data_IF_917235928407
#
_entry.id   IF_917235928407
#
_cell.length_a   1.000
_cell.length_b   1.000
_cell.length_c   1.000
_cell.angle_alpha   90.00
_cell.angle_beta   90.00
_cell.angle_gamma   90.00
#
_symmetry.space_group_name_H-M   'P 1'
#
loop_
_entity.id
_entity.type
_entity.pdbx_description
1 polymer ?
#
# COMPACT_ATOMS: atom_id res chain seq x y z
N UNK A 1 -2.71 -24.29 -14.53
CA UNK A 1 -2.41 -23.94 -13.31
C UNK A 1 -2.82 -24.36 -12.20
N UNK A 2 -1.73 -25.13 -11.09
CA UNK A 2 -2.10 -25.63 -9.89
C UNK A 2 -2.76 -25.22 -9.03
N UNK A 3 -3.61 -25.91 -8.42
CA UNK A 3 -4.19 -25.77 -7.67
C UNK A 3 -3.65 -25.47 -6.04
N UNK A 4 -3.25 -24.37 -6.04
CA UNK A 4 -2.34 -23.39 -5.05
C UNK A 4 -3.63 -23.82 -3.73
N UNK A 5 -3.87 -24.95 -3.23
CA UNK A 5 -4.97 -24.63 -2.05
C UNK A 5 -4.35 -24.32 -0.81
N UNK A 6 -4.26 -23.21 -0.47
CA UNK A 6 -3.60 -22.72 1.35
C UNK A 6 -3.68 -23.70 1.87
N UNK A 7 -2.20 -24.48 1.99
CA UNK A 7 -2.31 -25.38 3.32
C UNK A 7 -2.08 -24.60 4.81
N UNK A 8 -3.21 -24.21 4.81
CA UNK A 8 -2.95 -23.76 6.85
C UNK A 8 -2.42 -24.57 7.53
N UNK A 9 -2.80 -25.90 7.32
CA UNK A 9 -2.41 -27.11 8.76
C UNK A 9 -0.96 -27.04 8.82
N UNK A 10 -0.38 -26.91 7.51
CA UNK A 10 1.33 -26.95 7.52
C UNK A 10 1.82 -25.78 7.53
N UNK A 11 1.37 -24.49 7.53
CA UNK A 11 1.78 -23.44 8.11
C UNK A 11 1.87 -23.57 9.34
N UNK A 12 0.25 -23.54 10.22
CA UNK A 12 0.43 -23.62 11.75
C UNK A 12 1.63 -24.58 12.41
N UNK A 13 1.64 -25.86 11.68
CA UNK A 13 2.76 -26.55 12.24
C UNK A 13 4.39 -26.05 12.58
N UNK A 14 4.95 -25.72 10.95
CA UNK A 14 5.93 -24.70 10.39
C UNK A 14 6.23 -23.51 11.31
N UNK A 15 5.07 -22.86 11.91
CA UNK A 15 5.42 -21.85 13.06
C UNK A 15 5.44 -22.49 14.39
N UNK A 16 5.13 -23.51 14.80
CA UNK A 16 4.82 -24.37 15.57
C UNK A 16 6.91 -24.30 15.89
N UNK A 17 6.70 -25.32 14.48
CA UNK A 17 8.60 -26.39 14.69
C UNK A 17 9.47 -24.88 15.05
N UNK A 18 8.68 -23.39 14.10
CA UNK A 18 9.82 -22.68 14.15
C UNK A 18 10.33 -22.41 15.86
N UNK A 19 9.23 -21.90 16.72
CA UNK A 19 9.19 -21.68 18.04
C UNK A 19 10.08 -23.14 19.03
N UNK A 20 9.52 -23.64 19.19
CA UNK A 20 10.15 -25.08 18.94
C UNK A 20 11.78 -25.04 19.44
N UNK A 21 12.14 -24.59 18.19
CA UNK A 21 13.94 -24.50 17.80
C UNK A 21 14.27 -23.63 18.42
N UNK A 22 13.29 -22.54 18.94
CA UNK A 22 14.32 -21.39 19.67
C UNK A 22 13.81 -21.43 21.10
N UNK A 23 13.46 -22.74 21.40
CA UNK A 23 13.09 -23.14 23.03
C UNK A 23 11.71 -21.70 23.40
N UNK A 24 11.25 -21.57 22.73
CA UNK A 24 9.84 -20.98 22.84
C UNK A 24 8.79 -21.96 22.94
N UNK A 25 7.93 -21.72 24.42
CA UNK A 25 6.70 -22.70 24.25
C UNK A 25 5.22 -21.41 24.27
N UNK A 26 4.87 -21.77 23.08
CA UNK A 26 3.70 -21.08 21.96
C UNK A 26 1.90 -21.86 23.06
N UNK A 27 1.36 -20.30 23.37
CA UNK A 27 0.12 -21.41 23.76
C UNK A 27 -0.49 -21.92 22.30
N UNK A 28 -1.33 -23.09 22.51
CA UNK A 28 -2.10 -23.68 21.52
C UNK A 28 -2.37 -23.02 20.26
N UNK A 29 -3.26 -22.08 20.25
CA UNK A 29 -4.09 -21.19 19.93
C UNK A 29 -3.48 -20.16 18.65
N UNK A 30 -1.95 -19.98 19.39
CA UNK A 30 -1.15 -18.86 19.01
C UNK A 30 -0.61 -19.37 17.36
N UNK A 31 -0.36 -20.47 16.76
CA UNK A 31 0.51 -20.42 15.41
C UNK A 31 -0.83 -20.87 14.39
N UNK A 32 -2.47 -21.00 14.51
CA UNK A 32 -3.25 -20.83 14.32
C UNK A 32 -3.78 -19.22 13.58
N UNK A 33 -3.71 -18.39 14.91
CA UNK A 33 -4.13 -17.04 14.37
C UNK A 33 -3.18 -16.49 14.05
N UNK A 34 -1.37 -16.95 14.01
CA UNK A 34 -0.63 -15.98 13.78
C UNK A 34 -0.48 -16.09 11.77
N UNK A 35 -0.91 -17.48 11.60
CA UNK A 35 -0.83 -17.64 10.59
C UNK A 35 -2.18 -17.20 9.45
N UNK A 36 -3.28 -16.79 10.52
CA UNK A 36 -4.50 -16.32 10.03
C UNK A 36 -3.88 -14.88 9.98
N UNK A 37 -3.85 -14.14 10.71
CA UNK A 37 -2.97 -12.89 11.09
C UNK A 37 -2.05 -12.50 9.28
N UNK A 38 -1.28 -13.78 9.46
CA UNK A 38 -0.36 -13.38 7.99
C UNK A 38 -0.79 -13.38 6.68
N UNK A 39 -1.95 -14.04 6.38
CA UNK A 39 -2.52 -14.99 5.57
C UNK A 39 -3.62 -12.88 4.83
N UNK A 40 -4.53 -12.58 6.49
CA UNK A 40 -5.02 -11.41 5.89
C UNK A 40 -3.83 -10.37 5.83
N UNK A 41 -2.88 -10.16 6.39
CA UNK A 41 -1.89 -9.10 5.60
C UNK A 41 -1.01 -9.09 4.35
N UNK A 42 -0.77 -10.40 3.97
CA UNK A 42 -0.78 -11.01 2.49
C UNK A 42 -1.58 -11.35 1.33
N UNK A 43 -2.43 -11.37 1.64
CA UNK A 43 -3.80 -12.02 0.43
C UNK A 43 -3.61 -11.40 -0.69
N UNK A 44 -2.87 -10.29 -1.31
CA UNK A 44 -2.72 -9.67 -2.19
C UNK A 44 -1.43 -9.67 -3.22
N UNK A 45 -0.79 -10.68 -2.17
CA UNK A 45 0.50 -11.09 -2.31
C UNK A 45 1.23 -11.14 -3.98
N UNK A 46 0.12 -12.37 -4.39
CA UNK A 46 0.26 -12.72 -6.13
C UNK A 46 -0.69 -12.60 -6.83
N UNK A 47 -1.83 -11.19 -6.33
CA UNK A 47 -2.57 -10.46 -7.42
C UNK A 47 -2.18 -9.48 -7.93
N UNK A 48 -1.72 -9.31 -9.17
CA UNK A 48 -1.34 -7.76 -10.54
C UNK A 48 -1.63 -6.66 -10.42
N UNK A 49 -1.13 -5.77 -10.31
CA UNK A 49 -1.91 -4.57 -10.49
C UNK A 49 -2.77 -4.57 -11.54
N UNK A 50 -3.03 -5.02 -12.88
CA UNK A 50 -4.39 -5.18 -13.95
C UNK A 50 -5.47 -5.75 -12.73
N UNK A 51 -5.18 -6.92 -12.32
CA UNK A 51 -6.16 -7.27 -11.06
C UNK A 51 -6.67 -6.69 -10.41
N UNK A 52 -6.03 -6.07 -9.40
CA UNK A 52 -6.16 -4.77 -8.56
C UNK A 52 -7.53 -3.50 -9.21
N UNK A 53 -6.78 -3.00 -10.35
CA UNK A 53 -7.63 -2.13 -11.06
C UNK A 53 -8.71 -2.72 -12.14
N UNK A 54 -8.92 -3.98 -12.08
CA UNK A 54 -10.22 -4.91 -12.43
C UNK A 54 -11.06 -4.81 -11.51
N UNK A 55 -10.91 -5.28 -10.18
CA UNK A 55 -11.54 -5.11 -8.98
C UNK A 55 -12.19 -4.14 -8.27
N UNK A 56 -11.45 -2.44 -8.34
CA UNK A 56 -11.65 -1.47 -8.15
C UNK A 56 -12.11 -0.43 -8.70
N UNK A 57 -12.34 -1.39 -10.27
CA UNK A 57 -12.74 0.01 -11.44
C UNK A 57 -14.48 0.48 -11.05
N UNK A 58 -14.41 1.46 -10.62
CA UNK A 58 -15.46 2.19 -10.80
C UNK A 58 -15.29 3.46 -11.69
N UNK A 59 -15.12 4.05 -12.37
CA UNK A 59 -14.76 5.37 -12.93
C UNK A 59 -16.01 6.05 -13.35
N UNK A 60 -16.11 7.22 -13.57
CA UNK A 60 -17.09 7.94 -13.99
C UNK A 60 -16.56 9.13 -15.03
N UNK A 61 -17.08 9.20 -16.13
CA UNK A 61 -16.66 10.08 -17.21
C UNK A 61 -17.49 11.62 -16.70
N UNK A 62 -16.51 12.50 -17.28
CA UNK A 62 -16.71 14.18 -16.88
C UNK A 62 -16.24 15.04 -17.52
N UNK A 63 -17.43 15.61 -17.89
CA UNK A 63 -16.95 17.32 -18.91
C UNK A 63 -15.64 17.80 -18.04
N UNK A 64 -14.56 17.57 -17.75
CA UNK A 64 -13.58 18.44 -17.28
C UNK A 64 -12.83 19.25 -18.82
N UNK A 65 -12.55 20.57 -18.54
CA UNK A 65 -11.92 21.37 -19.54
C UNK A 65 -9.99 20.42 -19.38
N UNK A 66 -9.69 19.50 -20.45
CA UNK A 66 -8.64 18.83 -20.38
C UNK A 66 -7.36 19.79 -19.93
N UNK A 67 -7.17 21.07 -20.07
CA UNK A 67 -6.23 21.80 -19.99
C UNK A 67 -6.39 22.18 -18.42
N UNK A 68 -7.03 21.58 -17.58
CA UNK A 68 -7.42 22.38 -16.03
C UNK A 68 -6.28 21.67 -15.52
N UNK A 69 -5.57 21.95 -14.22
CA UNK A 69 -4.59 22.30 -13.04
C UNK A 69 -5.63 21.61 -11.77
N UNK A 70 -6.81 21.15 -12.21
CA UNK A 70 -7.39 20.87 -11.13
C UNK A 70 -7.09 19.60 -10.47
N UNK A 71 -6.26 19.13 -9.19
CA UNK A 71 -5.85 18.00 -8.74
C UNK A 71 -7.23 17.36 -7.82
N UNK A 72 -7.26 16.31 -8.15
CA UNK A 72 -8.02 15.40 -6.92
C UNK A 72 -7.09 14.91 -6.40
N UNK A 73 -7.42 15.05 -4.73
CA UNK A 73 -6.13 14.52 -3.67
C UNK A 73 -7.52 13.92 -2.93
N UNK A 74 -7.24 12.85 -2.34
CA UNK A 74 -8.11 12.04 -1.23
C UNK A 74 -5.95 12.03 -0.27
N UNK A 75 -6.45 12.39 0.95
CA UNK A 75 -5.41 12.26 1.71
C UNK A 75 -5.57 11.93 2.89
N UNK A 76 -4.28 11.52 4.00
CA UNK A 76 -4.21 10.61 4.96
C UNK A 76 -5.18 9.19 5.18
N UNK A 77 -4.95 8.55 4.12
CA UNK A 77 -5.56 6.87 4.05
C UNK A 77 -4.74 6.25 4.82
N UNK A 78 -5.38 5.60 6.09
CA UNK A 78 -4.71 5.36 7.14
C UNK A 78 -4.88 3.62 7.07
N UNK A 79 -3.04 2.75 7.06
CA UNK A 79 -3.33 1.25 6.51
C UNK A 79 -2.49 0.88 7.30
N UNK A 80 -1.94 -0.71 6.70
CA UNK A 80 -0.67 -1.15 7.53
C UNK A 80 -0.19 -2.20 6.19
N UNK A 81 1.38 -2.20 6.64
CA UNK A 81 1.18 -3.02 5.68
C UNK A 81 2.91 -3.94 6.41
N UNK A 82 3.64 -5.19 5.46
CA UNK A 82 4.64 -5.37 6.34
C UNK A 82 5.69 -5.22 5.33
N UNK A 83 6.93 -5.06 5.76
CA UNK A 83 8.18 -4.75 5.75
C UNK A 83 8.79 -6.08 4.93
N UNK A 84 8.87 -6.46 3.99
CA UNK A 84 9.91 -7.57 3.27
C UNK A 84 10.97 -7.71 3.95
N UNK A 85 11.73 -7.15 4.37
CA UNK A 85 13.18 -7.18 5.38
C UNK A 85 13.31 -8.30 6.58
N UNK A 86 12.02 -8.00 7.20
CA UNK A 86 11.78 -8.89 8.61
C UNK A 86 10.51 -9.44 8.51
N UNK A 87 9.75 -9.26 7.59
CA UNK A 87 8.02 -9.46 8.02
C UNK A 87 7.94 -8.56 9.31
N UNK A 88 7.94 -7.18 9.50
CA UNK A 88 7.87 -6.50 10.36
C UNK A 88 7.08 -5.48 10.04
N UNK A 89 5.98 -5.37 10.78
CA UNK A 89 4.80 -4.00 10.87
C UNK A 89 5.25 -2.91 10.54
N UNK A 90 5.09 -2.15 9.10
CA UNK A 90 4.61 -1.00 8.85
C UNK A 90 3.31 -0.14 9.39
N UNK A 91 3.43 0.70 10.45
CA UNK A 91 2.09 0.97 11.71
C UNK A 91 2.27 2.85 11.11
N UNK A 92 1.45 3.43 11.63
CA UNK A 92 0.84 4.62 11.91
C UNK A 92 1.00 5.27 10.07
N UNK A 93 1.21 4.22 9.27
CA UNK A 93 1.01 4.82 7.68
C UNK A 93 -0.13 4.70 6.99
N UNK A 94 0.71 6.60 6.64
CA UNK A 94 -0.69 7.55 6.16
C UNK A 94 0.03 7.54 4.90
N UNK A 95 -1.35 7.06 3.72
CA UNK A 95 -1.17 7.10 2.12
C UNK A 95 -2.13 8.69 1.48
N UNK A 96 -1.32 9.54 0.99
CA UNK A 96 -2.34 10.84 0.31
C UNK A 96 -2.01 10.22 -1.13
N UNK A 97 -3.11 10.70 -2.38
CA UNK A 97 -2.90 10.32 -3.16
C UNK A 97 -3.85 11.32 -4.33
N UNK A 98 -2.77 12.41 -5.20
CA UNK A 98 -3.03 12.94 -5.63
C UNK A 98 -2.90 12.56 -7.63
N UNK A 99 -4.20 13.27 -7.79
CA UNK A 99 -3.88 12.95 -9.57
C UNK A 99 -4.84 14.26 -10.15
N UNK A 100 -4.68 14.35 -11.46
CA UNK A 100 -5.19 15.26 -12.20
C UNK A 100 -6.05 14.55 -13.21
N UNK A 101 -7.52 14.48 -12.98
CA UNK A 101 -8.55 13.99 -14.31
C UNK A 101 -8.28 13.81 -15.53
N UNK A 102 -8.15 13.02 -16.21
CA UNK A 102 -7.76 12.94 -17.49
C UNK A 102 -8.96 12.23 -18.20
N UNK A 103 -10.77 13.00 -18.33
CA UNK A 103 -11.81 13.02 -18.37
C UNK A 103 -12.58 12.19 -17.92
N UNK A 104 -11.39 11.07 -16.89
CA UNK A 104 -12.21 10.33 -15.84
C UNK A 104 -11.97 10.45 -14.39
N UNK A 105 -13.04 10.64 -14.02
CA UNK A 105 -12.38 10.65 -12.02
C UNK A 105 -12.83 8.88 -11.60
N UNK A 106 -12.08 8.81 -10.57
CA UNK A 106 -12.65 7.58 -9.76
C UNK A 106 -13.23 7.39 -8.79
N UNK A 107 -13.89 6.96 -8.56
CA UNK A 107 -14.48 7.06 -6.88
C UNK A 107 -14.03 6.93 -5.55
N UNK A 108 -14.03 8.24 -4.84
CA UNK A 108 -13.09 8.26 -3.75
C UNK A 108 -12.83 7.05 -3.11
N UNK A 109 -13.64 6.49 -2.63
CA UNK A 109 -14.03 5.14 -1.95
C UNK A 109 -12.74 4.09 -2.30
N UNK A 110 -12.38 4.20 -4.17
CA UNK A 110 -12.01 3.17 -4.65
C UNK A 110 -9.92 3.49 -4.50
N UNK A 111 -9.83 4.93 -4.64
CA UNK A 111 -8.49 5.38 -3.85
C UNK A 111 -8.47 4.48 -2.30
N UNK A 112 -9.01 4.53 -1.72
CA UNK A 112 -8.75 4.20 -0.59
C UNK A 112 -8.82 2.49 -0.44
N UNK A 113 -9.53 1.33 -1.36
CA UNK A 113 -10.09 0.90 -1.43
C UNK A 113 -8.45 0.32 -1.79
N UNK A 114 -7.96 0.44 -3.11
CA UNK A 114 -7.01 0.00 -3.73
C UNK A 114 -5.43 0.01 -2.80
N UNK A 115 -5.35 1.42 -2.01
CA UNK A 115 -4.50 1.77 -1.44
C UNK A 115 -4.36 1.03 0.00
N UNK A 116 -5.48 -0.04 0.84
CA UNK A 116 -5.13 -0.80 1.35
C UNK A 116 -5.33 -2.59 0.92
N UNK A 117 -5.61 -2.87 -0.25
CA UNK A 117 -4.93 -3.94 -1.34
C UNK A 117 -3.83 -3.75 -1.40
N UNK A 118 -2.94 -2.59 -1.91
CA UNK A 118 -1.95 -2.59 -2.31
C UNK A 118 -0.44 -2.86 -0.46
N UNK A 119 -1.68 -2.20 0.00
CA UNK A 119 -0.54 -2.46 1.48
C UNK A 119 -0.62 -3.98 2.11
N UNK A 120 -1.51 -4.73 1.67
CA UNK A 120 -1.80 -6.08 1.89
C UNK A 120 -0.68 -7.60 1.06
N UNK A 121 0.41 -6.66 0.61
CA UNK A 121 1.45 -7.51 0.06
C UNK A 121 2.79 -6.88 1.19
N UNK A 122 3.34 -8.09 1.36
CA UNK A 122 4.52 -8.34 1.31
C UNK A 122 5.65 -7.81 1.25
N UNK A 123 6.18 -6.18 0.67
CA UNK A 123 6.81 -5.26 -0.07
C UNK A 123 7.47 -4.61 0.76
N UNK A 124 8.02 -2.90 0.20
CA UNK A 124 9.17 -2.17 0.49
C UNK A 124 7.98 -1.04 0.21
N UNK A 125 8.00 -0.13 1.23
CA UNK A 125 6.93 1.22 1.04
C UNK A 125 6.86 1.76 -0.27
N UNK A 126 8.87 2.05 -0.68
CA UNK A 126 8.87 2.45 -2.10
C UNK A 126 8.03 1.39 -3.19
N UNK A 127 7.78 0.50 -2.91
CA UNK A 127 7.25 -0.45 -3.89
C UNK A 127 5.41 -0.13 -3.74
N UNK A 128 5.27 0.23 -2.91
CA UNK A 128 3.59 0.32 -2.55
C UNK A 128 3.36 1.53 -3.10
N UNK A 129 4.19 2.92 -2.87
CA UNK A 129 4.14 4.14 -3.84
C UNK A 129 4.25 3.57 -5.82
N UNK A 130 5.14 2.71 -5.73
CA UNK A 130 4.93 2.68 -6.82
C UNK A 130 3.53 1.91 -7.65
N UNK A 131 3.44 0.73 -6.96
CA UNK A 131 1.80 0.13 -7.66
C UNK A 131 0.65 0.84 -7.58
N UNK A 132 0.66 1.83 -6.17
CA UNK A 132 -0.68 2.72 -6.46
C UNK A 132 -0.45 3.52 -7.38
N UNK A 133 0.74 4.28 -8.13
CA UNK A 133 0.86 4.89 -9.25
C UNK A 133 0.67 4.21 -10.55
N UNK A 134 0.70 2.61 -10.69
CA UNK A 134 0.53 2.07 -12.20
C UNK A 134 -1.03 2.05 -11.84
N UNK A 135 -1.52 1.17 -10.86
CA UNK A 135 -2.87 0.96 -11.12
C UNK A 135 -3.58 2.51 -10.76
N UNK A 136 -3.62 3.29 -10.42
CA UNK A 136 -4.20 4.91 -11.03
C UNK A 136 -4.11 5.30 -12.10
N UNK A 137 -2.56 4.85 -12.95
CA UNK A 137 -2.58 4.78 -14.65
C UNK A 137 -3.89 4.39 -15.29
N UNK A 138 -3.85 2.98 -14.83
CA UNK A 138 -4.68 1.94 -15.42
C UNK A 138 -6.55 2.27 -15.28
N UNK A 139 -6.35 2.90 -14.17
CA UNK A 139 -7.46 3.28 -13.84
C UNK A 139 -8.31 4.75 -14.61
N UNK A 140 -7.60 5.54 -14.13
CA UNK A 140 -7.74 7.08 -14.52
C UNK A 140 -7.31 7.35 -16.13
N UNK A 141 -6.45 6.73 -16.63
CA UNK A 141 -6.22 7.13 -17.90
C UNK A 141 -5.46 8.27 -17.82
N UNK A 142 -4.72 8.41 -16.97
CA UNK A 142 -4.29 9.80 -16.60
C UNK A 142 -2.56 9.27 -15.84
N UNK A 143 -1.35 10.10 -16.61
CA UNK A 143 -0.14 10.04 -16.36
C UNK A 143 0.66 10.51 -14.62
N UNK A 144 -0.56 11.82 -14.25
CA UNK A 144 -0.59 13.16 -13.78
C UNK A 144 -0.76 12.83 -12.59
N UNK A 145 -0.15 11.85 -11.64
CA UNK A 145 0.07 11.29 -10.56
C UNK A 145 0.97 11.44 -9.88
N UNK A 146 0.48 11.79 -8.19
CA UNK A 146 1.74 11.91 -7.00
C UNK A 146 1.07 10.83 -5.92
N UNK A 147 2.04 10.18 -5.27
CA UNK A 147 1.54 9.27 -4.15
C UNK A 147 2.85 10.00 -2.78
N UNK A 148 2.17 10.01 -1.78
CA UNK A 148 3.09 10.56 -0.80
C UNK A 148 2.58 9.36 0.51
N UNK A 149 3.36 8.34 1.01
CA UNK A 149 3.57 7.42 1.82
C UNK A 149 4.28 8.65 3.37
N UNK A 150 3.82 8.16 4.33
CA UNK A 150 4.42 7.93 5.62
C UNK A 150 4.10 6.89 6.70
N UNK A 151 5.19 6.60 7.06
CA UNK A 151 5.52 5.22 8.07
C UNK A 151 5.90 5.31 8.81
N UNK A 152 6.00 4.58 10.25
CA UNK A 152 6.59 4.12 10.68
C UNK A 152 7.13 2.59 10.76
N UNK A 153 8.14 1.64 11.18
CA UNK A 153 9.04 0.77 10.61
C UNK A 153 9.18 0.14 12.02
N UNK A 154 8.30 -0.93 12.19
CA UNK A 154 8.93 -1.77 13.74
C UNK A 154 10.40 -2.14 13.54
N UNK A 155 10.65 -3.00 12.05
CA UNK A 155 12.23 -3.18 12.30
C UNK A 155 13.12 -2.53 12.48
N UNK A 156 12.60 -0.97 12.76
CA UNK A 156 14.01 0.44 13.06
C UNK A 156 13.40 0.91 14.55
N UNK A 157 12.04 1.00 14.51
CA UNK A 157 11.16 1.07 16.16
C UNK A 157 11.30 0.35 17.35
N UNK A 158 11.44 -1.10 17.03
CA UNK A 158 10.90 -2.31 18.04
C UNK A 158 12.03 -2.76 18.14
N UNK A 159 13.42 -2.74 17.20
CA UNK A 159 14.91 -3.93 17.59
C UNK A 159 15.60 -3.30 16.95
N UNK A 160 16.91 -3.74 17.05
CA UNK A 160 17.82 -3.03 16.51
C UNK A 160 18.18 -1.94 17.17
N UNK A 161 18.17 -0.29 16.02
CA UNK A 161 18.66 1.07 16.72
C UNK A 161 17.65 1.20 17.81
N UNK A 162 16.42 0.73 17.62
CA UNK A 162 15.16 1.34 18.20
C UNK A 162 14.79 2.55 18.30
N UNK A 163 14.81 3.54 17.54
CA UNK A 163 14.26 4.81 17.23
C UNK A 163 13.18 4.81 16.83
N UNK A 164 11.93 5.31 18.22
CA UNK A 164 10.85 4.99 17.55
C UNK A 164 10.06 6.61 17.39
N UNK A 165 11.23 7.83 17.14
CA UNK A 165 10.09 8.89 16.77
C UNK A 165 10.93 9.13 15.32
N UNK A 166 11.60 8.06 14.61
CA UNK A 166 12.23 8.15 12.96
C UNK A 166 10.81 7.45 12.30
N UNK A 167 10.35 8.56 11.38
CA UNK A 167 9.32 8.24 10.23
C UNK A 167 10.08 8.07 8.86
N UNK A 168 9.46 6.93 7.86
CA UNK A 168 9.67 7.15 6.59
C UNK A 168 9.33 7.50 5.53
N UNK A 169 9.50 8.95 4.70
CA UNK A 169 8.51 9.44 3.55
C UNK A 169 9.06 8.93 2.62
N UNK A 170 8.29 8.38 2.07
CA UNK A 170 8.42 7.97 0.23
C UNK A 170 7.31 9.00 -0.80
N UNK A 171 8.06 9.82 -1.51
CA UNK A 171 6.93 10.28 -2.06
C UNK A 171 7.21 10.15 -3.80
N UNK A 172 6.56 9.87 -4.81
CA UNK A 172 6.49 9.57 -6.13
C UNK A 172 5.63 10.20 -7.07
N UNK A 173 6.22 11.32 -7.90
CA UNK A 173 5.64 11.79 -9.09
C UNK A 173 5.87 11.13 -9.98
N UNK A 174 4.56 11.67 -11.11
CA UNK A 174 4.62 11.30 -12.66
C UNK A 174 3.78 12.11 -13.19
N UNK A 175 3.87 11.97 -14.50
CA UNK A 175 3.47 12.86 -15.24
C UNK A 175 3.49 14.62 -15.28
N UNK A 176 2.52 15.26 -15.38
CA UNK A 176 3.44 16.96 -14.76
C UNK A 176 3.35 17.22 -13.39
N UNK A 177 3.41 16.27 -12.47
CA UNK A 177 3.98 16.07 -10.73
C UNK A 177 5.14 16.57 -11.29
N UNK A 178 6.41 15.69 -12.19
CA UNK A 178 7.48 15.65 -12.22
C UNK A 178 8.35 16.65 -12.54
N UNK A 179 8.02 17.81 -13.87
CA UNK A 179 8.01 19.16 -14.36
C UNK A 179 7.56 20.08 -13.74
N UNK A 180 6.46 20.39 -13.37
CA UNK A 180 5.92 21.33 -12.62
C UNK A 180 6.04 21.59 -10.92
N UNK A 181 6.98 22.48 -10.91
CA UNK A 181 7.05 22.88 -9.57
C UNK A 181 6.10 23.27 -8.43
N UNK A 182 5.39 24.10 -9.38
CA UNK A 182 4.25 24.63 -8.87
C UNK A 182 3.25 23.89 -8.41
N UNK A 183 2.94 22.67 -9.23
CA UNK A 183 1.89 21.75 -9.17
C UNK A 183 2.71 20.56 -7.97
N UNK A 184 3.71 20.46 -7.75
CA UNK A 184 4.66 19.83 -6.45
C UNK A 184 4.22 20.34 -5.74
N UNK A 185 4.62 21.91 -5.55
CA UNK A 185 4.28 22.72 -4.09
C UNK A 185 2.87 22.45 -3.53
N UNK A 186 1.85 22.79 -4.57
CA UNK A 186 0.74 22.51 -4.01
C UNK A 186 0.06 21.11 -3.73
N UNK A 187 0.69 20.03 -4.50
CA UNK A 187 0.06 19.00 -3.65
C UNK A 187 0.55 18.57 -2.34
N UNK A 188 2.44 19.05 -1.77
CA UNK A 188 2.97 18.65 -0.94
C UNK A 188 2.40 19.94 0.56
N UNK A 189 2.35 21.12 0.11
CA UNK A 189 1.12 22.32 1.12
C UNK A 189 -0.01 21.44 1.19
N UNK A 190 -0.78 21.15 0.47
CA UNK A 190 -2.18 20.10 0.89
C UNK A 190 -2.05 19.11 1.66
N UNK A 191 -0.70 18.80 1.97
CA UNK A 191 -0.45 17.46 2.81
C UNK A 191 -0.16 17.56 4.67
N UNK A 192 -0.40 18.96 4.61
CA UNK A 192 -0.22 19.91 6.00
C UNK A 192 -1.47 20.04 6.72
#
# INVERSE_FOLDING_TARGET
MENNELDFKNAENSIKKLFECLKINLPDETPKRYVKMMYDMTKYQNVSNQEIADFVNKTFEIDIKTDSSNMVLVKDIEVFSLCEHHIALMYDMKISVGYIPNKFVLGLSKIVRLADMVCKRLQLQEKIAEDIVEIMKILTRSSDIAVHIKAKHSCVTARGIRNTSSETVTVNFNGKFLNDSCLKSSFLSSLS
#
